data_IF_809779792091
#
_entry.id   IF_809779792091
#
_cell.length_a   1.000
_cell.length_b   1.000
_cell.length_c   1.000
_cell.angle_alpha   90.00
_cell.angle_beta   90.00
_cell.angle_gamma   90.00
#
_symmetry.space_group_name_H-M   'P 1'
#
loop_
_entity.id
_entity.type
_entity.pdbx_description
1 polymer ?
#
# COMPACT_ATOMS: atom_id res chain seq x y z
N UNK A 1 -7.92 -40.68 -14.57
CA UNK A 1 -7.46 -39.76 -14.62
C UNK A 1 -7.41 -39.02 -13.00
N UNK A 2 -6.83 -39.42 -12.28
CA UNK A 2 -6.97 -39.09 -11.06
C UNK A 2 -7.34 -37.46 -10.72
N UNK A 3 -8.57 -37.31 -10.30
CA UNK A 3 -8.74 -35.90 -10.36
C UNK A 3 -8.72 -35.60 -8.84
N UNK A 4 -8.02 -34.45 -8.88
CA UNK A 4 -7.26 -33.78 -7.40
C UNK A 4 -8.43 -33.64 -6.69
N UNK A 5 -9.34 -33.53 -6.19
CA UNK A 5 -10.54 -33.90 -5.22
C UNK A 5 -10.04 -35.26 -4.57
N UNK A 6 -9.03 -36.40 -5.30
CA UNK A 6 -8.78 -37.94 -4.33
C UNK A 6 -7.26 -37.54 -3.97
N UNK A 7 -6.67 -36.50 -3.43
CA UNK A 7 -5.62 -35.89 -3.03
C UNK A 7 -6.06 -35.15 -1.31
N UNK A 8 -5.63 -35.64 -0.73
CA UNK A 8 -5.78 -35.54 0.89
C UNK A 8 -5.70 -34.12 1.21
N UNK A 9 -4.93 -33.75 0.73
CA UNK A 9 -4.35 -31.99 0.51
C UNK A 9 -5.37 -31.51 -0.51
N UNK A 10 -6.36 -32.00 -1.41
CA UNK A 10 -7.29 -31.33 -2.34
C UNK A 10 -7.57 -29.96 -1.89
N UNK A 11 -8.29 -29.86 -1.02
CA UNK A 11 -9.15 -28.82 -0.51
C UNK A 11 -8.61 -27.62 -0.34
N UNK A 12 -7.19 -27.92 0.48
CA UNK A 12 -6.15 -26.70 0.95
C UNK A 12 -5.37 -26.22 -0.67
N UNK A 13 -5.39 -27.11 -1.28
CA UNK A 13 -4.55 -27.14 -2.82
C UNK A 13 -6.18 -25.65 -3.69
N UNK A 14 -7.13 -25.64 -3.37
CA UNK A 14 -8.05 -25.00 -4.36
C UNK A 14 -8.44 -23.87 -3.83
N UNK A 15 -7.68 -23.99 -2.20
CA UNK A 15 -7.67 -22.85 -1.42
C UNK A 15 -6.48 -21.72 -1.74
N UNK A 16 -5.72 -21.87 -2.18
CA UNK A 16 -4.43 -21.19 -2.96
C UNK A 16 -4.54 -19.87 -3.68
N UNK A 17 -5.63 -20.11 -4.67
CA UNK A 17 -5.79 -18.38 -5.70
C UNK A 17 -6.39 -17.96 -4.18
N UNK A 18 -7.41 -17.94 -3.47
CA UNK A 18 -8.23 -17.27 -2.91
C UNK A 18 -7.31 -16.76 -1.60
N UNK A 19 -6.09 -17.18 -1.11
CA UNK A 19 -5.19 -16.98 -0.07
C UNK A 19 -4.19 -15.78 -1.34
N UNK A 20 -3.89 -16.19 -2.32
CA UNK A 20 -3.25 -15.02 -3.07
C UNK A 20 -3.66 -13.86 -3.31
N UNK A 21 -5.19 -13.87 -3.66
CA UNK A 21 -5.85 -12.83 -3.88
C UNK A 21 -6.24 -12.06 -2.77
N UNK A 22 -6.42 -12.30 -1.41
CA UNK A 22 -6.48 -11.90 -0.48
C UNK A 22 -5.20 -11.02 -0.24
N UNK A 23 -4.20 -11.76 -0.23
CA UNK A 23 -2.88 -11.04 -0.08
C UNK A 23 -3.05 -9.87 -1.06
N UNK A 24 -3.06 -9.97 -1.92
CA UNK A 24 -2.99 -9.15 -3.32
C UNK A 24 -3.75 -8.12 -3.01
N UNK A 25 -5.07 -7.99 -1.92
CA UNK A 25 -5.75 -7.40 -1.71
C UNK A 25 -5.12 -5.85 -0.96
N UNK A 26 -4.72 -7.00 0.31
CA UNK A 26 -3.93 -6.54 1.28
C UNK A 26 -2.52 -5.30 1.20
N UNK A 27 -1.85 -5.79 0.28
CA UNK A 27 -0.64 -5.46 -0.49
C UNK A 27 -0.96 -4.24 -0.66
N UNK A 28 -1.88 -4.38 -2.35
CA UNK A 28 -2.38 -3.16 -3.01
C UNK A 28 -2.97 -2.43 -2.01
N UNK A 29 -4.10 -2.32 -0.68
CA UNK A 29 -4.37 -1.51 -0.01
C UNK A 29 -3.21 -0.55 0.91
N UNK A 30 -2.33 -1.66 1.23
CA UNK A 30 -1.21 -0.82 1.62
C UNK A 30 -0.37 0.05 1.07
N UNK A 31 0.10 -0.25 0.08
CA UNK A 31 0.45 0.66 -1.29
C UNK A 31 -0.12 1.73 -1.13
N UNK A 32 -1.60 1.13 -1.84
CA UNK A 32 -2.59 3.05 -1.98
C UNK A 32 -2.57 3.76 -1.30
N UNK A 33 -2.48 3.22 0.03
CA UNK A 33 -2.27 4.04 1.80
C UNK A 33 -1.67 5.16 1.40
N UNK A 34 -0.01 4.11 1.50
CA UNK A 34 1.12 5.45 1.38
C UNK A 34 1.60 6.40 0.28
N UNK A 35 1.06 6.05 -0.96
CA UNK A 35 1.41 6.72 -2.35
C UNK A 35 0.04 7.67 -1.89
N UNK A 36 -1.48 7.54 -1.47
CA UNK A 36 -1.96 8.59 -1.37
C UNK A 36 -2.09 9.70 -0.37
N UNK A 37 -1.37 9.30 0.61
CA UNK A 37 -0.82 9.71 1.67
C UNK A 37 0.18 11.12 1.14
N UNK A 38 1.33 10.17 0.38
CA UNK A 38 2.50 11.22 -0.18
C UNK A 38 1.77 12.50 -1.52
N UNK A 39 0.82 11.56 -2.14
CA UNK A 39 0.14 12.73 -3.36
C UNK A 39 -0.13 14.06 -2.39
N UNK A 40 -1.21 13.66 -1.36
CA UNK A 40 -1.53 14.50 -0.44
C UNK A 40 -0.87 15.52 0.34
N UNK A 41 0.53 14.87 0.47
CA UNK A 41 1.27 15.49 1.06
C UNK A 41 1.92 16.42 -0.27
N UNK A 42 1.99 16.43 -1.45
CA UNK A 42 2.82 17.39 -2.62
C UNK A 42 1.93 18.37 -2.72
N UNK A 43 0.91 17.72 -3.14
CA UNK A 43 -0.47 19.15 -2.80
C UNK A 43 -0.31 19.87 -1.82
N UNK A 44 -0.40 19.83 -0.55
CA UNK A 44 -0.60 20.85 0.42
C UNK A 44 1.13 21.50 0.71
N UNK A 45 2.08 20.90 0.35
CA UNK A 45 3.84 21.43 -0.38
C UNK A 45 3.24 22.57 -1.46
N UNK A 46 2.80 22.54 -2.26
CA UNK A 46 1.97 23.42 -3.41
C UNK A 46 1.60 24.47 -3.20
N UNK A 47 0.25 23.90 -2.10
CA UNK A 47 -0.44 25.03 -0.91
C UNK A 47 0.16 25.81 -0.09
N UNK A 48 1.26 25.77 0.04
CA UNK A 48 2.13 26.31 0.76
C UNK A 48 2.17 26.23 2.45
N UNK A 49 1.63 24.94 2.53
CA UNK A 49 1.35 24.53 3.94
C UNK A 49 2.78 23.86 4.64
N UNK A 50 3.13 24.05 5.61
CA UNK A 50 4.71 24.02 6.71
C UNK A 50 4.82 22.48 7.00
N UNK A 51 6.16 22.25 6.37
CA UNK A 51 6.95 20.66 6.62
C UNK A 51 6.01 20.10 7.94
N UNK A 52 6.18 21.39 8.86
CA UNK A 52 5.96 20.78 10.58
C UNK A 52 4.54 20.30 10.51
N UNK A 53 3.75 20.97 9.82
CA UNK A 53 2.20 20.41 9.94
C UNK A 53 1.89 19.72 9.14
N UNK A 54 2.18 18.92 7.82
CA UNK A 54 2.59 17.74 7.57
C UNK A 54 2.72 17.07 7.91
N UNK A 55 4.32 16.99 8.21
CA UNK A 55 4.84 15.77 9.40
C UNK A 55 4.10 15.53 10.21
N UNK A 56 3.07 16.37 11.01
CA UNK A 56 2.20 16.02 12.44
C UNK A 56 0.92 15.27 11.41
N UNK A 57 0.32 15.71 10.55
CA UNK A 57 -0.69 15.07 9.82
C UNK A 57 -0.33 13.60 9.37
N UNK A 58 0.49 13.76 8.44
CA UNK A 58 1.02 12.44 7.50
C UNK A 58 1.36 11.69 7.89
N UNK A 59 2.16 11.90 9.41
CA UNK A 59 3.46 11.07 10.11
C UNK A 59 4.08 10.56 8.85
N UNK A 60 4.76 11.49 7.62
CA UNK A 60 5.57 11.44 6.75
C UNK A 60 6.98 11.74 7.40
N UNK A 61 8.14 11.50 7.43
CA UNK A 61 9.07 11.85 8.29
C UNK A 61 9.81 13.15 7.50
N UNK A 62 10.68 13.95 7.57
CA UNK A 62 11.02 15.31 7.10
C UNK A 62 11.98 14.99 5.63
N UNK A 63 12.60 13.61 6.10
CA UNK A 63 13.44 13.26 4.84
C UNK A 63 12.59 13.10 3.86
N UNK A 64 11.50 12.08 3.53
CA UNK A 64 10.12 12.34 2.78
C UNK A 64 9.93 13.24 2.09
N UNK A 65 9.61 14.10 3.32
CA UNK A 65 9.20 15.32 3.05
C UNK A 65 9.94 16.36 1.84
N UNK A 66 11.16 16.12 2.47
CA UNK A 66 12.54 17.04 1.65
C UNK A 66 12.04 16.40 0.19
N UNK A 67 12.58 15.44 0.18
CA UNK A 67 12.39 14.52 -1.23
C UNK A 67 11.10 14.99 -1.92
N UNK A 68 10.19 14.39 -1.87
CA UNK A 68 8.93 15.17 -2.36
C UNK A 68 8.98 16.44 -3.04
N UNK A 69 9.46 17.24 -2.27
CA UNK A 69 9.65 18.70 -2.34
C UNK A 69 10.71 19.12 -3.78
N UNK A 70 11.57 18.60 -3.50
CA UNK A 70 12.87 18.25 -4.39
C UNK A 70 11.56 17.78 -5.58
N UNK A 71 11.08 17.28 -5.95
CA UNK A 71 10.27 16.32 -7.42
C UNK A 71 8.68 17.29 -7.74
N UNK A 72 8.89 18.92 -7.11
CA UNK A 72 7.57 19.16 -7.51
C UNK A 72 7.88 20.54 -7.90
#
# INVERSE_FOLDING_TARGET
MKEIRDLPEAEKILEIPISYEERGKELGRKEGRVEGVKQVAMEMIKEGASLEFIFKVTKLTMEELEKLKKHI
#
